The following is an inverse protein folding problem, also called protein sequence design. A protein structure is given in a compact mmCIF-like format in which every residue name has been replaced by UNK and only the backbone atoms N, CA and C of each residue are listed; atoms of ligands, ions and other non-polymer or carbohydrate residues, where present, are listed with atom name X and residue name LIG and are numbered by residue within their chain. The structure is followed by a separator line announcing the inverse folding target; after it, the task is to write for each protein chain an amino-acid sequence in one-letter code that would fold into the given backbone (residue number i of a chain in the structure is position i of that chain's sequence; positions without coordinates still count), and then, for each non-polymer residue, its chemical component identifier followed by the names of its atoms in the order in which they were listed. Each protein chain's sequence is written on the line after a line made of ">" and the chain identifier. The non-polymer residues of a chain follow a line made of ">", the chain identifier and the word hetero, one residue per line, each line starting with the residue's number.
data_IF_334948295442
#
_entry.id   IF_334948295442
#
_cell.length_a   1.000
_cell.length_b   1.000
_cell.length_c   1.000
_cell.angle_alpha   90.00
_cell.angle_beta   90.00
_cell.angle_gamma   90.00
#
_symmetry.space_group_name_H-M   'P 1'
#
loop_
_entity.id
_entity.type
_entity.pdbx_description
1 polymer ?
#
# COMPACT_ATOMS: atom_id res chain seq x y z
N UNK A 1 -17.65 23.76 43.97
CA UNK A 1 -17.20 23.40 42.89
C UNK A 1 -17.25 24.48 41.58
N UNK A 2 -18.67 25.56 41.40
CA UNK A 2 -18.84 26.15 40.29
C UNK A 2 -17.22 27.50 40.74
N UNK A 3 -16.77 27.84 41.67
CA UNK A 3 -15.82 28.59 41.44
C UNK A 3 -14.02 28.46 41.14
N UNK A 4 -13.77 27.08 40.86
CA UNK A 4 -12.40 26.59 40.41
C UNK A 4 -12.49 26.90 39.03
N UNK A 5 -13.66 26.50 38.23
CA UNK A 5 -13.71 26.54 36.59
C UNK A 5 -13.54 27.71 36.04
N UNK A 6 -14.02 29.01 36.93
CA UNK A 6 -14.36 30.49 36.58
C UNK A 6 -12.71 31.14 36.51
N UNK A 7 -12.01 30.60 37.46
CA UNK A 7 -10.67 30.76 37.25
C UNK A 7 -9.95 30.87 36.15
N UNK A 8 -10.08 29.76 35.66
CA UNK A 8 -9.52 29.16 34.29
C UNK A 8 -10.41 29.58 32.74
N UNK A 9 -11.29 30.29 32.91
CA UNK A 9 -11.92 30.74 31.95
C UNK A 9 -12.05 32.15 31.98
N UNK A 10 -12.03 32.74 32.94
CA UNK A 10 -12.72 34.06 33.05
C UNK A 10 -11.78 34.88 33.57
N UNK A 11 -11.55 36.17 33.39
CA UNK A 11 -11.20 37.30 34.18
C UNK A 11 -11.71 38.13 35.05
N UNK A 12 -10.79 37.85 36.27
CA UNK A 12 -11.53 38.41 37.51
C UNK A 12 -10.28 38.87 38.66
N UNK A 13 -10.29 39.49 39.43
CA UNK A 13 -9.46 39.76 40.52
C UNK A 13 -8.67 38.90 40.93
N UNK A 14 -9.35 37.74 40.99
CA UNK A 14 -8.57 36.37 41.73
C UNK A 14 -7.59 35.68 40.83
N UNK A 15 -7.37 36.20 39.78
CA UNK A 15 -6.06 35.76 38.48
C UNK A 15 -5.65 36.84 38.14
N UNK A 16 -5.40 38.07 38.64
CA UNK A 16 -5.22 39.82 37.95
C UNK A 16 -5.78 39.77 36.82
N UNK A 17 -7.48 39.67 36.42
CA UNK A 17 -7.76 39.78 35.14
C UNK A 17 -7.37 39.38 33.77
N UNK A 18 -6.79 37.91 33.84
CA UNK A 18 -6.32 36.73 33.31
C UNK A 18 -6.58 35.85 33.22
N UNK A 19 -7.66 35.19 32.01
CA UNK A 19 -8.03 33.76 32.53
C UNK A 19 -6.43 33.13 32.58
N UNK A 20 -6.50 31.88 33.16
CA UNK A 20 -5.11 30.92 33.02
C UNK A 20 -4.59 30.45 32.21
N UNK A 21 -6.34 29.86 31.01
CA UNK A 21 -5.97 29.51 29.92
C UNK A 21 -5.35 30.32 28.71
N UNK A 22 -5.27 31.28 29.25
CA UNK A 22 -4.49 32.48 28.27
C UNK A 22 -3.19 32.74 28.78
N UNK A 23 -2.64 32.57 29.73
CA UNK A 23 -1.65 32.38 30.00
C UNK A 23 -0.22 32.15 29.09
N UNK A 24 0.57 33.05 29.08
CA UNK A 24 1.48 32.40 28.02
C UNK A 24 2.20 30.95 28.30
N UNK A 25 1.99 30.73 29.75
CA UNK A 25 3.06 29.08 29.78
C UNK A 25 2.01 27.95 29.33
N UNK A 26 0.81 28.51 29.61
CA UNK A 26 -0.68 27.19 29.36
C UNK A 26 -0.67 27.24 27.85
N UNK A 27 -0.42 28.30 26.83
CA UNK A 27 -0.52 28.24 25.50
C UNK A 27 0.45 28.35 24.78
N UNK A 28 1.72 28.05 25.70
CA UNK A 28 3.44 27.27 25.01
C UNK A 28 3.13 25.51 25.31
N UNK A 29 2.26 25.18 26.54
CA UNK A 29 1.97 24.07 26.54
C UNK A 29 1.33 23.63 25.27
N UNK A 30 0.16 24.10 25.35
CA UNK A 30 -0.90 24.15 23.80
C UNK A 30 -0.19 23.63 22.57
N UNK A 31 0.64 24.35 22.34
CA UNK A 31 1.60 24.63 21.01
C UNK A 31 2.43 23.23 21.29
N UNK A 32 2.79 23.36 22.46
CA UNK A 32 3.79 21.15 22.40
C UNK A 32 3.27 20.51 22.63
N UNK A 33 2.11 20.09 22.84
CA UNK A 33 1.29 19.38 22.53
C UNK A 33 0.84 19.31 21.39
N UNK A 34 0.40 20.61 20.76
CA UNK A 34 -0.53 20.07 19.15
C UNK A 34 1.04 20.07 18.40
N UNK A 35 2.35 20.16 18.21
CA UNK A 35 3.56 19.76 17.61
C UNK A 35 3.60 18.68 18.08
N UNK A 36 3.70 18.38 18.88
CA UNK A 36 4.02 16.69 19.62
C UNK A 36 2.78 15.78 18.94
N UNK A 37 1.59 16.08 18.85
CA UNK A 37 0.56 15.67 18.29
C UNK A 37 0.97 15.60 16.65
N UNK A 38 0.89 16.51 15.92
CA UNK A 38 1.20 16.64 14.70
C UNK A 38 2.43 15.85 14.04
N UNK A 39 3.34 15.42 14.82
CA UNK A 39 4.67 14.68 15.08
C UNK A 39 4.24 13.09 15.01
N UNK A 40 3.57 12.92 15.97
CA UNK A 40 3.06 11.21 15.89
C UNK A 40 2.22 11.27 14.99
N UNK A 41 1.16 11.86 14.09
CA UNK A 41 0.13 11.71 13.65
C UNK A 41 1.34 11.22 11.95
N UNK A 42 2.02 12.20 12.11
CA UNK A 42 3.24 12.01 10.72
C UNK A 42 4.51 10.99 11.00
N UNK A 43 4.17 10.38 12.32
CA UNK A 43 4.99 9.29 12.26
C UNK A 43 4.27 8.01 12.10
N UNK A 44 2.88 7.87 12.95
CA UNK A 44 2.01 6.86 12.30
C UNK A 44 1.26 6.71 11.11
N UNK A 45 1.60 8.05 10.16
CA UNK A 45 0.98 7.66 8.70
C UNK A 45 2.69 6.96 7.75
N UNK A 46 3.78 7.11 8.42
CA UNK A 46 4.70 6.66 7.85
C UNK A 46 5.14 5.38 7.87
N UNK A 47 4.84 4.94 9.50
CA UNK A 47 4.78 3.79 10.01
C UNK A 47 3.44 2.54 9.03
N UNK A 48 2.71 3.36 8.95
CA UNK A 48 1.71 2.76 8.38
C UNK A 48 1.03 3.15 7.24
N UNK A 49 1.47 3.40 5.99
CA UNK A 49 0.59 3.67 4.79
C UNK A 49 -0.69 3.12 4.64
N UNK A 50 -1.53 3.39 5.65
CA UNK A 50 -2.84 3.04 5.15
C UNK A 50 -3.50 3.92 4.49
N UNK A 51 -3.36 3.80 3.27
CA UNK A 51 -4.23 4.95 2.13
C UNK A 51 -5.45 4.79 2.80
N UNK A 52 -6.26 5.62 2.89
CA UNK A 52 -7.63 5.71 2.87
C UNK A 52 -7.73 5.96 1.85
N UNK A 53 -7.84 5.26 0.54
CA UNK A 53 -8.24 5.69 -0.60
C UNK A 53 -7.54 4.84 -1.51
N UNK A 54 -7.68 5.06 -3.16
CA UNK A 54 -6.62 4.45 -4.36
C UNK A 54 -5.96 5.65 -4.45
N UNK A 55 -4.85 4.88 -4.33
CA UNK A 55 -3.65 5.00 -4.87
C UNK A 55 -3.55 5.73 -6.25
N UNK A 56 -3.42 6.98 -6.95
CA UNK A 56 -2.96 6.76 -8.00
C UNK A 56 -1.48 6.88 -8.57
N UNK A 57 -0.74 6.71 -7.75
CA UNK A 57 0.68 6.67 -7.74
C UNK A 57 1.82 5.03 -8.18
N UNK A 58 0.18 4.08 -8.02
CA UNK A 58 0.98 2.95 -8.86
C UNK A 58 0.06 3.00 -10.07
N UNK A 59 1.27 2.62 -11.02
CA UNK A 59 0.25 2.22 -12.17
C UNK A 59 1.27 0.75 -13.16
N UNK A 60 0.49 -0.01 -13.93
CA UNK A 60 1.18 -1.26 -14.13
C UNK A 60 2.62 -0.80 -14.99
N UNK A 61 2.82 0.64 -15.53
CA UNK A 61 4.35 1.07 -16.33
C UNK A 61 5.08 1.13 -15.07
N UNK A 62 4.52 1.70 -14.34
CA UNK A 62 5.63 1.88 -13.22
C UNK A 62 6.26 0.90 -12.42
N UNK A 63 5.52 -0.29 -12.48
CA UNK A 63 5.55 -1.58 -11.60
C UNK A 63 6.72 -2.43 -12.12
N UNK A 64 6.31 -2.42 -13.78
CA UNK A 64 6.90 -2.73 -14.64
C UNK A 64 8.68 -2.22 -14.53
N UNK A 65 8.54 -1.31 -14.90
CA UNK A 65 10.61 -0.58 -14.73
C UNK A 65 10.76 -0.57 -13.85
N UNK A 66 10.31 -0.53 -12.53
CA UNK A 66 11.22 -0.92 -11.85
C UNK A 66 10.85 -2.03 -10.61
N UNK A 67 10.48 -3.43 -11.21
CA UNK A 67 11.08 -4.82 -11.19
C UNK A 67 11.94 -5.15 -12.26
N UNK A 68 12.06 -4.52 -13.54
CA UNK A 68 13.08 -4.30 -14.07
C UNK A 68 14.50 -3.57 -13.33
N UNK A 69 14.14 -2.98 -13.25
CA UNK A 69 15.64 -1.96 -12.47
C UNK A 69 16.22 -2.77 -11.50
N UNK A 70 15.11 -3.43 -10.34
CA UNK A 70 15.62 -4.59 -9.58
C UNK A 70 16.20 -5.72 -10.12
N UNK A 71 15.92 -6.20 -10.85
CA UNK A 71 17.06 -7.47 -12.00
C UNK A 71 17.89 -6.63 -12.45
N UNK A 72 18.11 -5.59 -12.89
CA UNK A 72 19.36 -4.96 -13.45
C UNK A 72 20.39 -4.68 -12.63
N UNK A 73 20.15 -4.25 -11.65
CA UNK A 73 20.47 -4.40 -9.95
C UNK A 73 21.94 -5.41 -9.82
N UNK A 74 21.26 -6.43 -10.43
CA UNK A 74 21.86 -7.71 -10.05
C UNK A 74 22.60 -8.46 -11.28
N UNK A 75 22.16 -7.63 -12.72
CA UNK A 75 22.88 -8.07 -13.71
C UNK A 75 21.89 -9.30 -14.50
N UNK A 76 20.51 -8.88 -14.09
CA UNK A 76 19.84 -10.36 -14.89
C UNK A 76 19.39 -9.27 -16.20
N UNK A 77 18.48 -10.27 -16.64
CA UNK A 77 18.13 -9.70 -18.08
C UNK A 77 16.63 -9.23 -18.19
N UNK A 78 16.23 -8.22 -17.95
CA UNK A 78 14.81 -7.92 -18.01
C UNK A 78 13.76 -8.55 -18.72
N UNK A 79 12.67 -8.68 -17.88
CA UNK A 79 11.68 -9.54 -18.03
C UNK A 79 10.64 -8.88 -19.66
N UNK A 80 10.29 -9.44 -20.45
CA UNK A 80 9.19 -8.08 -21.33
C UNK A 80 7.92 -8.31 -20.69
N UNK A 81 6.91 -7.18 -21.20
CA UNK A 81 5.57 -7.30 -20.88
C UNK A 81 4.78 -8.15 -21.77
N UNK A 82 3.98 -8.93 -21.00
CA UNK A 82 3.09 -9.32 -22.09
C UNK A 82 1.90 -8.89 -21.22
N UNK A 83 0.78 -8.71 -22.35
CA UNK A 83 -0.01 -8.24 -21.77
C UNK A 83 -1.56 -9.23 -21.82
N UNK A 84 -1.43 -10.57 -22.42
CA UNK A 84 -2.29 -11.66 -22.40
C UNK A 84 -1.69 -12.13 -20.16
N UNK A 85 -0.48 -11.79 -20.20
CA UNK A 85 -0.46 -12.06 -18.55
C UNK A 85 -0.44 -10.59 -17.78
N UNK A 86 -1.02 -9.27 -18.62
CA UNK A 86 -1.79 -8.65 -17.78
C UNK A 86 -2.83 -8.84 -17.29
N UNK A 87 -3.54 -8.95 -18.56
CA UNK A 87 -5.22 -9.16 -18.37
C UNK A 87 -5.54 -10.34 -17.44
N UNK A 88 -4.40 -11.43 -17.15
CA UNK A 88 -4.30 -12.55 -16.28
C UNK A 88 -4.36 -11.93 -14.40
N UNK A 89 -3.57 -10.48 -14.44
CA UNK A 89 -3.22 -10.41 -13.53
C UNK A 89 -4.26 -9.43 -13.18
N UNK A 90 -4.70 -8.67 -13.99
CA UNK A 90 -6.06 -7.50 -13.39
C UNK A 90 -7.63 -8.66 -13.31
N UNK A 91 -7.79 -9.98 -14.13
CA UNK A 91 -8.52 -10.70 -13.73
C UNK A 91 -8.53 -11.74 -11.96
N UNK A 92 -7.16 -11.60 -11.64
CA UNK A 92 -7.18 -12.00 -10.52
C UNK A 92 -7.23 -11.17 -9.20
N UNK A 93 -6.96 -9.73 -9.50
CA UNK A 93 -7.20 -8.25 -8.91
C UNK A 93 -8.87 -8.21 -8.54
N UNK A 94 -9.17 -8.56 -10.00
CA UNK A 94 -11.04 -8.41 -9.73
C UNK A 94 -11.46 -9.50 -9.48
N UNK A 95 -11.14 -10.36 -9.46
CA UNK A 95 -11.72 -11.44 -8.58
C UNK A 95 -11.39 -11.33 -6.67
N UNK A 96 -10.99 -11.21 -6.16
CA UNK A 96 -10.17 -11.01 -4.95
C UNK A 96 -11.14 -10.04 -4.57
N UNK A 97 -11.69 -8.57 -5.55
CA UNK A 97 -12.73 -7.71 -4.96
C UNK A 97 -13.98 -8.39 -4.89
N UNK A 98 -14.44 -9.18 -6.15
CA UNK A 98 -15.78 -9.63 -6.13
C UNK A 98 -16.13 -10.67 -5.22
N UNK A 99 -15.39 -11.65 -4.67
CA UNK A 99 -14.94 -12.58 -3.52
C UNK A 99 -14.53 -12.24 -2.69
N UNK A 100 -14.44 -10.67 -2.25
CA UNK A 100 -14.04 -10.08 -0.96
C UNK A 100 -13.09 -11.03 -0.26
N UNK A 101 -11.65 -11.55 -0.29
CA UNK A 101 -10.71 -12.52 0.09
C UNK A 101 -9.25 -11.90 -0.44
N UNK A 102 -8.13 -11.73 -0.01
CA UNK A 102 -6.82 -11.36 -0.05
C UNK A 102 -5.86 -12.50 0.34
N UNK A 103 -5.54 -13.82 -0.98
CA UNK A 103 -5.17 -14.63 -0.93
C UNK A 103 -4.68 -14.92 -2.31
N UNK A 104 -3.41 -15.87 -2.26
CA UNK A 104 -2.94 -16.14 -3.83
C UNK A 104 -4.08 -17.60 -4.63
N UNK A 105 -4.86 -18.12 -3.66
CA UNK A 105 -5.84 -18.93 -3.85
C UNK A 105 -7.41 -18.49 -3.63
N UNK A 106 -8.62 -18.82 -4.34
CA UNK A 106 -9.71 -18.25 -3.92
C UNK A 106 -10.11 -19.32 -2.73
N UNK A 107 -11.05 -18.94 -1.81
CA UNK A 107 -12.06 -19.39 -0.87
C UNK A 107 -12.89 -20.58 -1.75
N UNK A 108 -12.61 -20.62 -3.01
CA UNK A 108 -13.52 -21.42 -4.14
C UNK A 108 -12.76 -22.53 -4.65
N UNK A 109 -11.03 -22.09 -4.12
CA UNK A 109 -10.31 -23.30 -4.55
C UNK A 109 -9.70 -22.94 -5.54
N UNK A 110 -9.93 -21.48 -6.39
CA UNK A 110 -9.15 -20.89 -7.54
C UNK A 110 -7.97 -20.81 -7.43
N UNK A 111 -7.08 -21.43 -8.27
CA UNK A 111 -5.76 -20.59 -8.49
C UNK A 111 -5.16 -19.53 -9.12
N UNK A 112 -3.79 -19.12 -8.83
CA UNK A 112 -3.56 -17.94 -9.59
C UNK A 112 -3.55 -18.59 -11.08
N UNK A 113 -3.20 -20.16 -11.40
CA UNK A 113 -2.93 -20.56 -12.60
C UNK A 113 -3.89 -20.73 -13.45
N UNK A 114 -4.95 -20.44 -12.69
CA UNK A 114 -6.75 -20.99 -13.57
C UNK A 114 -6.80 -19.24 -14.26
N UNK A 115 -6.32 -18.07 -13.71
CA UNK A 115 -6.08 -16.98 -14.46
C UNK A 115 -5.36 -16.77 -16.29
N UNK A 116 -4.05 -17.66 -15.41
CA UNK A 116 -3.51 -18.04 -16.74
C UNK A 116 -4.29 -18.80 -17.83
N UNK A 117 -4.50 -19.82 -17.61
CA UNK A 117 -5.79 -20.85 -18.36
C UNK A 117 -6.60 -19.92 -19.45
N UNK A 118 -7.43 -19.31 -17.83
CA UNK A 118 -8.91 -18.00 -18.52
C UNK A 118 -7.94 -17.61 -19.81
N UNK A 119 -7.35 -16.55 -19.72
CA UNK A 119 -6.63 -15.79 -20.89
C UNK A 119 -5.82 -16.00 -21.86
N UNK A 120 -5.88 -17.92 -21.78
CA UNK A 120 -4.80 -18.69 -23.21
C UNK A 120 -3.62 -18.43 -22.97
N UNK A 121 -3.22 -18.32 -21.54
CA UNK A 121 -1.91 -18.40 -21.68
C UNK A 121 -1.33 -19.56 -21.39
N UNK A 122 -0.01 -20.29 -22.05
CA UNK A 122 0.49 -21.44 -21.51
C UNK A 122 1.64 -20.94 -21.36
N UNK A 123 2.16 -22.04 -20.21
CA UNK A 123 3.31 -21.62 -19.03
C UNK A 123 4.39 -23.16 -19.50
N UNK A 124 5.76 -22.82 -19.05
CA UNK A 124 6.49 -23.81 -18.89
C UNK A 124 6.44 -23.62 -16.87
N UNK A 125 6.81 -22.25 -16.84
CA UNK A 125 7.36 -21.84 -15.41
C UNK A 125 6.26 -20.73 -14.84
N UNK A 126 5.75 -20.41 -13.86
CA UNK A 126 5.03 -19.51 -13.90
C UNK A 126 4.76 -19.04 -11.81
N UNK A 127 5.18 -17.49 -11.92
CA UNK A 127 4.59 -16.96 -10.39
C UNK A 127 3.81 -15.98 -9.85
N UNK A 128 3.64 -15.44 -8.93
CA UNK A 128 2.98 -14.96 -8.42
C UNK A 128 2.61 -13.56 -7.34
N UNK A 129 2.84 -12.49 -7.55
CA UNK A 129 3.12 -11.63 -6.26
C UNK A 129 1.94 -10.97 -6.40
N UNK A 130 1.56 -10.20 -4.61
CA UNK A 130 0.49 -9.77 -4.52
C UNK A 130 1.02 -8.59 -3.62
N UNK A 131 0.49 -7.54 -3.88
CA UNK A 131 0.39 -6.08 -2.82
C UNK A 131 -1.38 -5.60 -2.66
N UNK A 132 -0.99 -4.65 -1.47
CA UNK A 132 -1.83 -4.04 -1.60
C UNK A 132 -1.85 -3.04 -0.03
N UNK A 133 -2.80 -1.93 -0.25
CA UNK A 133 -2.19 -0.75 0.59
C UNK A 133 -0.91 -0.48 0.92
N UNK A 134 -0.42 0.01 -0.67
CA UNK A 134 0.71 1.00 -0.74
C UNK A 134 0.61 2.67 -1.47
N UNK A 135 0.90 3.01 -1.23
CA UNK A 135 0.72 4.85 -1.53
C UNK A 135 1.01 4.89 -2.81
N UNK A 136 2.51 4.16 -3.04
CA UNK A 136 3.41 4.70 -4.22
C UNK A 136 3.86 3.17 -4.57
N UNK A 137 4.64 3.06 -5.58
CA UNK A 137 5.09 1.78 -6.51
C UNK A 137 6.71 1.80 -5.83
N UNK A 138 6.80 2.55 -5.05
CA UNK A 138 8.63 2.71 -4.57
C UNK A 138 8.85 1.42 -3.19
N UNK A 139 7.56 2.27 -2.66
CA UNK A 139 7.42 1.52 -1.24
C UNK A 139 7.34 0.24 -1.17
N UNK A 140 6.05 -0.06 -1.93
CA UNK A 140 5.46 -1.63 -2.37
C UNK A 140 7.00 -2.14 -3.08
N UNK A 141 7.98 -2.08 -4.22
CA UNK A 141 8.77 -2.70 -4.28
C UNK A 141 9.93 -2.98 -3.47
N UNK A 142 10.14 -1.83 -2.63
CA UNK A 142 10.95 -2.15 -1.36
C UNK A 142 10.34 -2.71 -0.49
N UNK A 143 8.61 -3.02 -0.53
CA UNK A 143 8.46 -4.11 0.61
C UNK A 143 8.66 -5.73 -0.07
N UNK A 144 8.64 -5.87 -1.31
CA UNK A 144 8.45 -7.05 -2.14
C UNK A 144 10.34 -7.23 -1.83
N UNK A 145 11.19 -6.45 -2.27
CA UNK A 145 12.37 -7.09 -2.51
C UNK A 145 13.09 -7.38 -0.68
N UNK A 146 12.17 -6.76 0.07
CA UNK A 146 12.53 -6.93 1.97
C UNK A 146 11.81 -8.60 1.79
N UNK A 147 10.95 -8.90 1.19
CA UNK A 147 10.40 -10.48 1.96
C UNK A 147 11.15 -11.28 0.83
N UNK A 148 11.39 -12.90 1.56
CA UNK A 148 12.44 -13.69 0.63
C UNK A 148 11.31 -14.21 -0.36
N UNK A 149 10.28 -14.26 -0.04
CA UNK A 149 9.08 -15.04 -1.30
C UNK A 149 9.08 -13.95 -2.56
N UNK A 150 8.77 -12.76 -2.41
CA UNK A 150 8.51 -11.44 -3.61
C UNK A 150 9.44 -11.59 -4.07
N UNK A 151 11.14 -11.20 -3.89
CA UNK A 151 11.82 -11.24 -4.09
C UNK A 151 12.39 -12.12 -4.70
N UNK A 152 12.23 -13.58 -4.10
CA UNK A 152 12.56 -14.74 -5.37
C UNK A 152 11.87 -15.04 -6.60
N UNK A 153 10.65 -14.39 -6.66
CA UNK A 153 9.96 -14.67 -7.84
C UNK A 153 10.63 -13.11 -8.83
N UNK A 154 10.33 -12.05 -8.19
CA UNK A 154 11.22 -10.64 -9.05
C UNK A 154 12.75 -11.11 -9.57
N UNK A 155 13.25 -12.05 -9.17
CA UNK A 155 14.16 -12.30 -9.05
C UNK A 155 15.15 -13.48 -10.01
N UNK A 156 14.01 -14.56 -9.72
CA UNK A 156 13.74 -15.15 -10.44
C UNK A 156 14.43 -15.34 -11.98
N UNK A 157 15.35 -16.45 -12.92
CA UNK A 157 16.03 -16.20 -14.00
C UNK A 157 15.41 -16.85 -15.25
N UNK A 158 14.60 -17.69 -14.04
CA UNK A 158 13.52 -18.98 -15.26
C UNK A 158 12.45 -17.99 -16.04
N UNK A 159 11.78 -16.93 -15.54
CA UNK A 159 10.51 -15.91 -16.25
C UNK A 159 11.57 -15.25 -16.75
N UNK A 160 10.88 -15.24 -18.30
CA UNK A 160 10.78 -14.25 -19.34
C UNK A 160 10.08 -13.09 -19.50
N UNK A 161 8.68 -13.15 -19.37
CA UNK A 161 7.93 -12.51 -19.10
C UNK A 161 7.27 -11.87 -18.35
N UNK A 162 6.60 -11.13 -18.07
CA UNK A 162 5.69 -10.37 -16.82
C UNK A 162 4.47 -10.00 -17.28
N UNK A 163 3.22 -9.55 -16.34
CA UNK A 163 2.19 -9.18 -16.95
C UNK A 163 1.75 -8.20 -14.97
N UNK A 164 1.31 -6.95 -15.42
CA UNK A 164 0.65 -6.48 -13.90
C UNK A 164 -0.94 -6.01 -14.39
N UNK A 165 -1.41 -6.52 -13.17
CA UNK A 165 -2.65 -5.46 -12.95
C UNK A 165 -2.82 -4.65 -11.86
N UNK A 166 -3.28 -3.68 -11.83
CA UNK A 166 -3.48 -2.52 -10.66
C UNK A 166 -4.67 -2.08 -11.12
N UNK A 167 -5.49 -2.12 -10.07
CA UNK A 167 -6.97 -2.39 -9.79
C UNK A 167 -7.05 -2.00 -8.71
N UNK A 168 -8.50 -0.87 -8.59
CA UNK A 168 -9.13 0.05 -7.24
C UNK A 168 -10.09 -0.73 -7.01
N UNK A 169 -10.96 -0.77 -5.81
CA UNK A 169 -11.63 -1.61 -5.20
C UNK A 169 -12.07 -1.49 -3.70
N UNK A 170 -13.33 -2.14 -3.38
CA UNK A 170 -13.11 -2.03 -1.85
C UNK A 170 -13.26 -3.62 -1.80
N UNK A 171 -12.23 -3.79 -0.79
CA UNK A 171 -11.95 -4.87 0.25
C UNK A 171 -12.14 -4.85 1.83
N UNK A 172 -13.00 -5.75 1.87
CA UNK A 172 -13.54 -5.91 3.22
C UNK A 172 -14.04 -4.70 4.02
N UNK A 173 -14.90 -4.15 2.87
CA UNK A 173 -15.13 -2.63 3.28
C UNK A 173 -13.99 -1.42 3.31
N UNK A 174 -13.03 -1.59 2.62
CA UNK A 174 -12.13 -0.97 2.89
C UNK A 174 -11.71 -0.42 1.19
N UNK A 175 -11.81 1.15 0.93
CA UNK A 175 -11.19 1.40 -0.37
C UNK A 175 -9.90 0.59 -0.40
N UNK A 176 -9.10 0.47 -1.65
CA UNK A 176 -7.70 0.01 -1.82
C UNK A 176 -7.49 -0.71 -3.05
N UNK A 177 -6.08 -0.17 -3.33
CA UNK A 177 -5.53 -0.44 -4.55
C UNK A 177 -4.81 -1.59 -4.57
N UNK A 178 -5.25 -3.36 -5.71
CA UNK A 178 -4.69 -3.98 -5.42
C UNK A 178 -3.73 -4.25 -6.56
N UNK A 179 -2.48 -4.66 -6.54
CA UNK A 179 -1.26 -4.95 -7.56
C UNK A 179 -1.26 -6.45 -7.43
N UNK A 180 -0.97 -6.81 -8.57
CA UNK A 180 -0.66 -8.27 -9.12
C UNK A 180 0.20 -8.24 -10.34
N UNK A 181 1.33 -8.88 -9.68
CA UNK A 181 2.41 -9.47 -10.63
C UNK A 181 2.21 -10.63 -11.35
N UNK A 182 1.70 -11.66 -12.43
CA UNK A 182 2.56 -12.90 -12.54
C UNK A 182 3.57 -12.49 -13.82
N UNK A 183 4.47 -13.61 -13.50
CA UNK A 183 5.78 -13.72 -14.14
C UNK A 183 5.21 -15.28 -15.12
N UNK A 184 5.96 -15.52 -15.91
CA UNK A 184 5.63 -16.40 -16.95
C UNK A 184 6.95 -16.62 -17.93
N UNK A 185 6.98 -18.07 -18.43
CA UNK A 185 7.75 -18.43 -19.57
C UNK A 185 6.84 -19.42 -20.12
N UNK A 186 6.82 -19.46 -21.69
CA UNK A 186 5.97 -19.72 -22.57
C UNK A 186 6.28 -21.55 -22.66
#
# INVERSE_FOLDING_TARGET
>A
MKNFLSVWFIPQPKNNYRALLLHPSFLGLFIALYLLNQSLIKSFTIARPGVLGYSSEITDQKVFIQTNSERQKLGLSGLSYNSTLSASATKKAEDMFKNDYWAHSSPTGRTPWDFFKEVGYRYSVAGENLAKDFYDTESMMQAWMKSTTHRKNILDTRYQEIGIGVVNGVLNGVKTTLVVQHFGTP
#
